data_IF_687986351243
#
_entry.id   IF_687986351243
#
_cell.length_a   1.000
_cell.length_b   1.000
_cell.length_c   1.000
_cell.angle_alpha   90.00
_cell.angle_beta   90.00
_cell.angle_gamma   90.00
#
_symmetry.space_group_name_H-M   'P 1'
#
loop_
_entity.id
_entity.type
_entity.pdbx_description
1 polymer ?
#
# COMPACT_ATOMS: atom_id res chain seq x y z
N UNK A 1 52.65 28.09 8.12
CA UNK A 1 52.64 26.98 7.11
C UNK A 1 51.15 27.15 6.32
N UNK A 2 50.79 27.95 5.66
CA UNK A 2 49.42 27.81 5.63
C UNK A 2 49.16 28.16 3.54
N UNK A 3 47.91 28.03 3.40
CA UNK A 3 47.14 28.23 2.02
C UNK A 3 47.08 26.47 1.47
N UNK A 4 45.55 26.30 1.30
CA UNK A 4 44.44 26.47 0.55
C UNK A 4 44.71 26.72 -1.54
N UNK A 5 43.33 26.47 -1.61
CA UNK A 5 43.15 26.71 -3.26
C UNK A 5 43.38 25.05 -3.88
N UNK A 6 41.42 24.75 -3.96
CA UNK A 6 40.64 24.99 -5.13
C UNK A 6 40.95 24.79 -6.86
N UNK A 7 40.02 24.05 -7.58
CA UNK A 7 39.82 24.04 -8.97
C UNK A 7 40.74 23.68 -9.95
N UNK A 8 40.67 22.32 -10.29
CA UNK A 8 40.87 22.20 -12.06
C UNK A 8 39.71 20.97 -12.52
N UNK A 9 39.15 21.89 -13.76
CA UNK A 9 38.17 20.91 -13.98
C UNK A 9 37.22 21.65 -15.39
N UNK A 10 37.44 22.52 -15.65
CA UNK A 10 36.38 23.34 -16.68
C UNK A 10 37.47 23.39 -17.91
N UNK A 11 37.16 23.35 -18.90
CA UNK A 11 38.20 23.57 -19.79
C UNK A 11 39.05 22.35 -21.13
N UNK A 12 37.77 21.69 -21.46
CA UNK A 12 38.65 21.11 -22.86
C UNK A 12 37.13 20.99 -23.41
N UNK A 13 38.13 20.84 -24.65
CA UNK A 13 36.91 21.20 -26.39
C UNK A 13 36.20 22.26 -26.91
N UNK A 14 36.91 23.27 -27.05
CA UNK A 14 36.60 24.47 -28.26
C UNK A 14 37.83 24.50 -28.91
N UNK A 15 37.99 24.18 -29.99
CA UNK A 15 39.48 24.91 -31.10
C UNK A 15 39.86 23.25 -31.30
N UNK A 16 39.57 22.58 -32.54
CA UNK A 16 40.13 21.89 -33.47
C UNK A 16 38.95 22.35 -35.03
N UNK A 17 39.34 23.88 -35.16
CA UNK A 17 38.71 23.71 -36.72
C UNK A 17 40.01 24.08 -37.57
N UNK A 18 39.64 23.28 -39.12
CA UNK A 18 40.94 23.13 -40.19
C UNK A 18 41.62 22.16 -40.37
N UNK A 19 41.34 21.33 -41.28
CA UNK A 19 41.81 20.99 -42.21
C UNK A 19 40.81 19.93 -43.43
N UNK A 20 41.00 20.64 -44.72
CA UNK A 20 40.20 20.65 -45.68
C UNK A 20 41.00 19.04 -46.72
N UNK A 21 39.56 17.91 -47.35
CA UNK A 21 39.82 17.56 -48.24
C UNK A 21 38.60 16.39 -48.73
N UNK A 22 38.21 16.72 -49.48
CA UNK A 22 37.21 15.90 -50.56
C UNK A 22 37.40 14.45 -50.42
N UNK A 23 36.38 13.50 -50.38
CA UNK A 23 36.21 12.86 -51.78
C UNK A 23 34.96 11.93 -51.33
N UNK A 24 34.21 12.05 -52.41
CA UNK A 24 32.97 11.07 -52.23
C UNK A 24 32.46 10.01 -52.37
N UNK A 25 31.97 9.27 -51.70
CA UNK A 25 30.84 7.77 -51.79
C UNK A 25 31.87 6.67 -50.79
N UNK A 26 31.22 6.95 -49.71
CA UNK A 26 30.87 5.32 -49.18
C UNK A 26 29.67 5.91 -48.28
N UNK A 27 29.20 4.73 -47.64
CA UNK A 27 28.10 5.12 -46.38
C UNK A 27 26.77 5.51 -47.10
N UNK A 28 26.22 5.77 -47.96
CA UNK A 28 24.85 4.96 -48.33
C UNK A 28 24.41 3.62 -48.15
N UNK A 29 24.53 3.51 -47.01
CA UNK A 29 23.88 2.57 -45.58
C UNK A 29 23.78 2.63 -44.08
N UNK A 30 22.59 2.76 -43.49
CA UNK A 30 22.49 2.77 -42.40
C UNK A 30 21.77 3.75 -41.80
N UNK A 31 20.22 3.76 -41.73
CA UNK A 31 19.00 4.19 -41.61
C UNK A 31 18.86 5.81 -41.57
N UNK A 32 17.88 6.13 -42.42
CA UNK A 32 16.39 6.44 -41.60
C UNK A 32 14.92 5.73 -42.30
N UNK A 33 14.44 5.02 -41.68
CA UNK A 33 13.00 4.98 -41.73
C UNK A 33 12.08 5.59 -40.63
N UNK A 34 11.79 6.59 -40.87
CA UNK A 34 10.94 7.18 -40.43
C UNK A 34 10.24 8.67 -41.44
N UNK A 35 9.51 8.83 -40.96
CA UNK A 35 8.67 9.64 -41.39
C UNK A 35 7.61 8.70 -43.32
N UNK A 36 6.78 8.03 -42.86
CA UNK A 36 5.86 7.77 -44.08
C UNK A 36 5.05 7.99 -43.73
N UNK A 37 4.47 9.43 -43.30
CA UNK A 37 2.90 10.49 -43.24
C UNK A 37 2.41 9.80 -44.10
N UNK A 38 0.96 9.25 -44.16
CA UNK A 38 0.20 9.33 -44.88
C UNK A 38 -0.55 9.93 -44.37
N UNK A 39 -0.98 11.12 -44.75
CA UNK A 39 -1.89 12.26 -44.96
C UNK A 39 -3.39 11.51 -45.15
N UNK A 40 -3.81 10.99 -43.42
CA UNK A 40 -5.45 10.57 -43.30
C UNK A 40 -5.74 11.67 -43.31
N UNK A 41 -6.68 11.87 -43.81
CA UNK A 41 -7.98 13.19 -43.47
C UNK A 41 -8.86 13.02 -42.30
N UNK A 42 -8.42 13.07 -41.09
CA UNK A 42 -9.32 13.64 -40.13
C UNK A 42 -9.98 14.66 -40.11
N UNK A 43 -11.37 14.66 -40.20
CA UNK A 43 -12.49 15.35 -40.03
C UNK A 43 -12.19 15.84 -38.79
N UNK A 44 -12.09 17.04 -38.55
CA UNK A 44 -11.77 18.30 -37.37
C UNK A 44 -13.52 18.45 -37.05
N UNK A 45 -13.89 17.49 -36.28
CA UNK A 45 -14.85 17.70 -35.47
C UNK A 45 -14.62 18.51 -34.25
N UNK A 46 -14.63 20.11 -34.45
CA UNK A 46 -14.81 20.70 -33.67
C UNK A 46 -15.79 20.87 -33.14
N UNK A 47 -16.39 20.16 -32.40
CA UNK A 47 -17.22 20.27 -31.16
C UNK A 47 -16.52 20.52 -30.41
N UNK A 48 -17.32 22.05 -29.53
CA UNK A 48 -16.85 22.73 -28.55
C UNK A 48 -17.38 21.68 -27.09
N UNK A 49 -16.14 21.63 -26.66
CA UNK A 49 -16.15 20.96 -25.21
C UNK A 49 -17.18 21.19 -24.76
N UNK A 50 -17.96 20.11 -23.95
CA UNK A 50 -19.20 20.17 -23.34
C UNK A 50 -19.19 20.81 -22.13
N UNK A 51 -20.18 22.21 -21.82
CA UNK A 51 -19.88 22.83 -20.79
C UNK A 51 -20.04 22.40 -19.62
N UNK A 52 -19.00 22.87 -18.65
CA UNK A 52 -18.70 22.48 -17.50
C UNK A 52 -19.64 22.71 -16.60
N UNK A 53 -20.34 21.27 -16.08
CA UNK A 53 -21.63 21.26 -15.28
C UNK A 53 -20.76 21.19 -13.48
N UNK A 54 -21.42 22.35 -12.71
CA UNK A 54 -20.41 22.34 -11.34
C UNK A 54 -21.91 21.09 -10.16
N UNK A 55 -21.19 20.34 -9.58
CA UNK A 55 -22.31 19.46 -8.86
C UNK A 55 -21.19 20.38 -7.16
N UNK A 56 -22.25 20.93 -6.31
CA UNK A 56 -22.29 21.04 -5.15
C UNK A 56 -23.26 20.07 -3.84
N UNK A 57 -21.49 20.48 -3.20
CA UNK A 57 -21.76 19.29 -1.80
C UNK A 57 -21.10 20.22 -0.38
N UNK A 58 -21.93 20.28 0.58
CA UNK A 58 -21.27 20.86 1.75
C UNK A 58 -19.93 19.85 1.88
N UNK A 59 -19.55 18.59 1.80
CA UNK A 59 -18.89 18.27 2.56
C UNK A 59 -18.12 17.28 1.10
N UNK A 60 -17.06 16.99 0.84
CA UNK A 60 -16.26 15.85 -0.21
C UNK A 60 -15.42 15.52 0.46
N UNK A 61 -15.37 13.60 0.55
CA UNK A 61 -14.93 12.79 1.10
C UNK A 61 -13.70 11.78 -0.16
N UNK A 62 -12.44 12.34 -0.12
CA UNK A 62 -11.78 11.35 -1.07
C UNK A 62 -10.99 10.25 -0.76
N UNK A 63 -11.01 9.49 -0.98
CA UNK A 63 -10.63 8.19 -0.96
C UNK A 63 -11.73 6.82 -0.07
N UNK A 64 -11.93 5.50 -0.56
CA UNK A 64 -12.92 4.69 0.12
C UNK A 64 -12.92 4.12 0.90
N UNK A 65 -11.42 3.87 1.45
CA UNK A 65 -10.82 2.87 2.38
C UNK A 65 -11.97 3.09 4.04
N UNK A 66 -12.15 2.19 4.62
CA UNK A 66 -12.90 2.79 6.09
C UNK A 66 -12.79 3.41 6.64
N UNK A 67 -11.82 4.41 6.81
CA UNK A 67 -11.81 5.61 7.36
C UNK A 67 -12.29 6.45 6.82
N UNK A 68 -12.62 6.38 5.19
CA UNK A 68 -13.41 7.77 4.50
C UNK A 68 -14.31 7.08 4.61
N UNK A 69 -14.81 6.15 4.64
CA UNK A 69 -16.28 5.65 5.12
C UNK A 69 -17.08 6.27 6.01
N UNK A 70 -16.02 5.81 6.82
CA UNK A 70 -16.41 6.63 8.54
C UNK A 70 -16.38 7.81 8.66
N UNK A 71 -15.59 8.70 7.76
CA UNK A 71 -15.41 10.23 7.64
C UNK A 71 -16.70 10.80 7.24
N UNK A 72 -17.16 9.86 6.11
CA UNK A 72 -18.52 10.55 5.17
C UNK A 72 -19.80 10.48 5.92
N UNK A 73 -19.55 8.85 6.57
CA UNK A 73 -20.71 8.53 7.11
C UNK A 73 -21.43 9.75 8.71
N UNK A 74 -20.11 10.38 9.35
CA UNK A 74 -20.35 11.13 10.44
C UNK A 74 -20.53 12.42 9.94
N UNK A 75 -19.87 13.15 8.70
CA UNK A 75 -19.94 14.14 8.41
C UNK A 75 -21.24 14.61 7.92
N UNK A 76 -21.65 13.46 6.92
CA UNK A 76 -23.70 13.48 7.54
C UNK A 76 -24.61 13.37 8.32
N UNK A 77 -24.03 13.07 9.10
CA UNK A 77 -24.77 12.49 10.46
C UNK A 77 -24.56 14.01 10.77
N UNK A 78 -23.61 14.98 10.85
CA UNK A 78 -23.42 16.07 12.29
C UNK A 78 -24.29 16.97 11.11
N UNK A 79 -24.45 17.11 9.41
CA UNK A 79 -24.88 17.56 8.89
C UNK A 79 -26.41 17.81 8.49
N UNK A 80 -27.26 16.42 9.23
CA UNK A 80 -28.12 16.40 9.38
C UNK A 80 -28.76 16.11 7.60
N UNK A 81 -30.32 15.18 7.70
CA UNK A 81 -31.09 14.81 6.65
C UNK A 81 -30.61 15.84 5.08
N UNK A 82 -30.44 17.07 5.24
CA UNK A 82 -30.11 18.10 4.25
C UNK A 82 -28.81 18.06 3.54
N UNK A 83 -28.01 17.65 4.71
CA UNK A 83 -26.40 17.69 4.03
C UNK A 83 -25.69 17.42 3.26
N UNK A 84 -25.55 17.60 1.68
CA UNK A 84 -24.85 17.13 0.55
C UNK A 84 -23.75 16.57 1.31
N UNK A 85 -23.32 15.07 1.19
CA UNK A 85 -22.03 14.37 1.35
C UNK A 85 -21.60 13.48 -0.11
N UNK A 86 -20.50 13.47 -0.30
CA UNK A 86 -20.06 12.81 -1.47
C UNK A 86 -18.65 12.01 -0.88
N UNK A 87 -18.80 10.75 -1.03
CA UNK A 87 -18.01 9.92 -1.21
C UNK A 87 -16.66 9.37 -2.28
N UNK A 88 -15.94 10.12 -2.63
CA UNK A 88 -15.49 10.12 -4.34
C UNK A 88 -14.61 9.58 -3.92
N UNK A 89 -14.13 8.45 -5.21
CA UNK A 89 -12.93 7.30 -5.35
C UNK A 89 -12.23 7.87 -6.78
N UNK A 90 -11.08 7.24 -7.21
CA UNK A 90 -10.65 7.48 -8.34
C UNK A 90 -11.19 5.95 -9.33
N UNK A 91 -11.21 5.26 -8.20
CA UNK A 91 -11.69 3.82 -8.91
C UNK A 91 -12.93 3.58 -9.90
N UNK A 92 -13.18 2.63 -10.48
CA UNK A 92 -14.54 2.43 -11.10
C UNK A 92 -15.03 2.14 -9.87
N UNK A 93 -16.85 1.70 -10.70
CA UNK A 93 -18.05 1.82 -9.92
C UNK A 93 -17.83 -0.26 -9.81
N UNK A 94 -17.05 -1.06 -10.64
CA UNK A 94 -17.22 -1.75 -10.85
C UNK A 94 -15.76 -2.51 -9.88
N UNK A 95 -14.69 -1.79 -9.71
CA UNK A 95 -14.21 -2.16 -8.47
C UNK A 95 -14.80 -1.90 -7.05
N UNK A 96 -14.40 -3.36 -6.52
CA UNK A 96 -15.02 -3.33 -4.66
C UNK A 96 -14.62 -2.17 -3.95
N UNK A 97 -15.33 -1.69 -3.40
CA UNK A 97 -15.45 -0.84 -2.53
C UNK A 97 -14.18 -1.27 -1.05
N UNK A 98 -14.11 0.19 -0.14
CA UNK A 98 -12.68 -0.26 0.48
C UNK A 98 -11.79 -0.42 0.71
N UNK A 99 -10.80 0.38 -0.35
CA UNK A 99 -9.48 0.06 -0.52
C UNK A 99 -8.65 -1.08 0.13
N UNK A 100 -8.00 -1.45 0.63
CA UNK A 100 -6.93 -2.06 1.51
C UNK A 100 -7.66 -3.50 1.92
N UNK A 101 -8.75 -3.32 2.44
CA UNK A 101 -9.75 -4.19 3.56
C UNK A 101 -10.08 -4.96 2.32
N UNK A 102 -10.07 -4.68 0.70
CA UNK A 102 -11.14 -5.28 -0.55
C UNK A 102 -10.17 -5.31 -1.52
N UNK A 103 -9.97 -4.29 -2.05
CA UNK A 103 -9.12 -4.29 -3.41
C UNK A 103 -7.38 -4.43 -2.96
N UNK A 104 -6.79 -4.34 -2.01
CA UNK A 104 -6.04 -5.39 -1.25
C UNK A 104 -5.62 -6.12 -0.78
N UNK A 105 -6.55 -6.81 -0.49
CA UNK A 105 -6.61 -8.37 -0.19
C UNK A 105 -6.31 -8.62 1.78
N UNK A 106 -6.37 -7.35 2.15
CA UNK A 106 -5.99 -7.60 3.64
C UNK A 106 -7.16 -7.99 4.85
N UNK A 107 -7.15 -9.54 4.67
CA UNK A 107 -7.90 -9.88 5.19
C UNK A 107 -7.78 -10.26 6.86
N UNK A 108 -6.56 -9.98 7.66
CA UNK A 108 -6.36 -10.72 8.84
C UNK A 108 -5.93 -8.95 9.65
N UNK A 109 -7.20 -8.91 10.31
CA UNK A 109 -7.15 -7.79 11.31
C UNK A 109 -6.36 -7.27 12.59
N UNK A 110 -5.64 -8.80 12.77
CA UNK A 110 -4.93 -8.73 14.22
C UNK A 110 -5.91 -8.73 15.64
N UNK A 111 -6.82 -8.89 15.30
CA UNK A 111 -7.44 -8.76 16.72
C UNK A 111 -7.57 -9.80 17.80
N UNK A 112 -6.34 -11.17 17.04
CA UNK A 112 -6.21 -11.67 18.05
C UNK A 112 -5.30 -11.39 19.45
N UNK A 113 -4.45 -10.10 18.69
CA UNK A 113 -3.49 -9.60 19.68
C UNK A 113 -4.18 -8.72 20.68
N UNK A 114 -5.46 -8.51 20.89
CA UNK A 114 -6.09 -7.36 21.26
C UNK A 114 -7.54 -7.69 21.98
N UNK A 115 -7.63 -6.60 23.20
CA UNK A 115 -8.68 -6.98 23.50
C UNK A 115 -10.15 -6.23 23.53
N UNK A 116 -9.43 -5.77 22.13
CA UNK A 116 -10.63 -4.72 21.16
C UNK A 116 -12.17 -4.66 21.84
N UNK A 117 -12.25 -5.82 22.00
CA UNK A 117 -13.76 -5.79 22.03
C UNK A 117 -14.35 -5.19 23.30
N UNK A 118 -13.27 -5.43 24.53
CA UNK A 118 -13.14 -4.66 25.49
C UNK A 118 -12.36 -3.31 25.71
N UNK A 119 -12.38 -2.70 24.85
CA UNK A 119 -11.93 -1.45 24.50
C UNK A 119 -12.84 -0.42 23.75
N UNK A 120 -12.62 0.84 24.26
CA UNK A 120 -13.63 1.87 23.07
C UNK A 120 -13.16 1.96 21.78
N UNK A 121 -13.70 1.33 20.91
CA UNK A 121 -13.54 1.39 19.60
C UNK A 121 -14.33 2.17 18.93
N UNK A 122 -14.21 3.28 18.31
CA UNK A 122 -15.19 3.93 17.70
C UNK A 122 -16.65 3.39 17.41
N UNK A 123 -17.88 4.20 16.87
CA UNK A 123 -18.98 3.37 16.57
C UNK A 123 -19.23 2.62 14.72
N UNK A 124 -18.59 3.32 14.39
CA UNK A 124 -18.17 3.22 12.89
C UNK A 124 -17.93 1.31 12.49
N UNK A 125 -16.31 2.04 13.67
CA UNK A 125 -15.57 0.86 12.93
C UNK A 125 -16.80 -0.55 14.16
N UNK A 126 -17.26 -0.79 14.78
CA UNK A 126 -18.10 -1.66 15.22
C UNK A 126 -19.14 -2.31 14.96
N UNK A 127 -19.85 -1.18 14.09
CA UNK A 127 -20.79 -1.44 12.70
C UNK A 127 -20.34 -1.87 11.69
N UNK A 128 -19.23 -1.60 11.25
CA UNK A 128 -18.62 -2.10 10.35
C UNK A 128 -17.97 -3.78 10.47
N UNK A 129 -17.40 -3.92 11.83
CA UNK A 129 -17.41 -5.56 12.02
C UNK A 129 -18.65 -6.48 12.24
N UNK A 130 -19.64 -6.03 12.78
CA UNK A 130 -20.77 -6.60 13.00
C UNK A 130 -21.49 -6.88 11.24
N UNK A 131 -21.56 -5.71 10.58
CA UNK A 131 -22.19 -6.52 9.45
C UNK A 131 -21.19 -6.77 8.35
N UNK A 132 -19.55 -6.87 8.10
CA UNK A 132 -18.71 -7.68 7.63
C UNK A 132 -19.02 -9.27 8.61
N UNK A 133 -19.52 -9.40 9.23
CA UNK A 133 -19.80 -10.14 10.12
C UNK A 133 -18.32 -11.16 10.64
N UNK A 134 -17.46 -10.27 10.72
CA UNK A 134 -15.64 -10.91 11.44
C UNK A 134 -15.86 -11.14 12.71
N UNK A 135 -15.53 -12.65 13.18
CA UNK A 135 -16.10 -13.30 14.11
C UNK A 135 -14.32 -12.87 14.65
N UNK A 136 -13.03 -13.44 14.82
CA UNK A 136 -12.45 -12.90 15.57
C UNK A 136 -11.12 -12.18 14.92
N UNK A 137 -10.81 -12.71 14.07
CA UNK A 137 -9.39 -12.24 13.03
C UNK A 137 -9.44 -12.12 11.65
N UNK A 138 -10.19 -12.23 11.15
CA UNK A 138 -10.55 -12.75 9.86
C UNK A 138 -11.63 -12.10 9.18
N UNK A 139 -11.68 -11.01 7.61
CA UNK A 139 -12.41 -10.06 7.07
C UNK A 139 -12.37 -10.91 5.74
N UNK A 140 -13.54 -11.59 5.18
CA UNK A 140 -13.58 -11.57 3.83
C UNK A 140 -14.16 -10.16 2.79
N UNK A 141 -13.00 -10.02 1.82
CA UNK A 141 -13.08 -8.79 1.13
C UNK A 141 -14.50 -8.03 0.54
N UNK A 142 -15.70 -9.80 0.58
CA UNK A 142 -16.67 -9.55 -0.44
C UNK A 142 -17.67 -8.91 1.07
N UNK A 143 -17.76 -9.56 2.04
CA UNK A 143 -18.36 -8.59 3.16
C UNK A 143 -17.70 -7.28 3.58
N UNK A 144 -16.50 -7.32 3.76
CA UNK A 144 -16.51 -6.09 3.88
C UNK A 144 -16.53 -4.77 2.73
N UNK A 145 -16.55 -5.27 1.80
CA UNK A 145 -17.63 -4.67 0.59
C UNK A 145 -18.77 -4.08 0.87
N UNK A 146 -19.53 -5.64 1.24
CA UNK A 146 -21.34 -5.21 1.37
C UNK A 146 -21.33 -4.49 2.58
N UNK A 147 -20.77 -4.93 3.59
CA UNK A 147 -20.75 -3.55 4.86
C UNK A 147 -20.59 -2.39 4.36
N UNK A 148 -19.70 -1.55 4.07
CA UNK A 148 -19.29 -0.01 3.81
C UNK A 148 -20.14 0.26 3.00
N UNK A 149 -20.87 -0.42 1.74
CA UNK A 149 -21.99 -0.27 1.06
C UNK A 149 -23.18 -0.18 1.63
N UNK A 150 -23.58 -0.86 2.86
CA UNK A 150 -24.65 -0.68 3.34
C UNK A 150 -24.60 0.33 4.18
N UNK A 151 -23.30 0.68 4.81
CA UNK A 151 -23.35 1.81 5.84
C UNK A 151 -23.37 2.76 4.73
N UNK A 152 -22.89 3.45 3.73
CA UNK A 152 -23.09 4.56 3.01
C UNK A 152 -24.24 4.49 2.43
N UNK A 153 -25.22 3.97 2.16
CA UNK A 153 -26.34 3.43 1.88
C UNK A 153 -27.06 4.11 2.64
N UNK A 154 -27.29 3.43 3.76
CA UNK A 154 -28.24 3.90 5.81
C UNK A 154 -27.87 5.63 5.54
N UNK A 155 -26.14 5.42 5.40
CA UNK A 155 -26.03 7.09 6.03
C UNK A 155 -26.91 8.18 4.96
N UNK A 156 -27.10 7.59 4.08
CA UNK A 156 -27.66 8.42 2.47
C UNK A 156 -26.04 9.40 1.94
N UNK A 157 -24.99 9.23 2.21
CA UNK A 157 -23.98 9.77 0.91
C UNK A 157 -23.69 9.27 -0.36
N UNK A 158 -23.66 9.87 -0.89
CA UNK A 158 -23.23 10.01 -2.56
C UNK A 158 -22.10 9.17 -2.59
N UNK A 159 -21.89 8.17 -4.00
CA UNK A 159 -20.71 7.47 -3.65
C UNK A 159 -20.56 8.25 -5.54
N UNK A 160 -19.36 8.85 -5.72
CA UNK A 160 -18.94 9.24 -7.04
C UNK A 160 -17.53 8.47 -7.54
N UNK A 161 -17.61 7.42 -7.90
CA UNK A 161 -16.95 7.00 -8.99
C UNK A 161 -16.05 7.61 -9.73
N UNK A 162 -14.84 6.37 -10.72
CA UNK A 162 -14.53 7.08 -12.02
C UNK A 162 -13.55 8.20 -11.74
N UNK A 163 -13.39 8.86 -10.54
CA UNK A 163 -13.56 10.45 -10.02
C UNK A 163 -12.00 11.02 -9.35
N UNK A 164 -10.57 10.53 -10.18
CA UNK A 164 -9.62 11.20 -9.66
C UNK A 164 -9.77 12.54 -9.48
N UNK A 165 -8.68 13.39 -8.71
CA UNK A 165 -9.42 14.72 -8.47
C UNK A 165 -8.32 15.56 -8.68
N UNK A 166 -8.58 16.76 -9.26
CA UNK A 166 -7.52 17.62 -9.37
C UNK A 166 -7.98 18.98 -8.87
N UNK A 167 -7.30 19.59 -7.60
CA UNK A 167 -7.81 20.70 -6.87
C UNK A 167 -7.22 22.13 -7.53
N UNK A 168 -8.10 23.07 -7.73
CA UNK A 168 -7.76 24.52 -7.96
C UNK A 168 -7.78 24.73 -6.30
N UNK A 169 -6.60 25.61 -6.28
CA UNK A 169 -6.38 26.00 -4.96
C UNK A 169 -6.06 27.96 -5.00
N UNK A 170 -6.69 28.73 -4.28
CA UNK A 170 -6.93 29.99 -4.42
C UNK A 170 -6.98 30.58 -2.56
N UNK A 171 -5.80 30.95 -2.29
CA UNK A 171 -5.60 31.60 -0.63
C UNK A 171 -4.85 30.03 0.20
N UNK A 172 -4.51 29.56 -0.57
CA UNK A 172 -4.06 28.37 0.52
C UNK A 172 -5.81 27.30 0.71
N UNK A 173 -6.70 27.70 -0.12
CA UNK A 173 -7.62 26.96 -0.30
C UNK A 173 -8.07 26.43 -1.20
N UNK A 174 -8.52 24.95 -1.19
CA UNK A 174 -9.43 24.25 -2.25
C UNK A 174 -10.72 25.14 -2.71
N UNK A 175 -10.83 25.71 -3.48
CA UNK A 175 -11.99 26.11 -4.10
C UNK A 175 -12.84 25.71 -5.10
N UNK A 176 -12.65 24.52 -5.29
CA UNK A 176 -13.32 23.18 -6.23
C UNK A 176 -12.12 22.32 -6.80
N UNK A 177 -12.72 21.30 -7.15
CA UNK A 177 -11.83 20.10 -7.32
C UNK A 177 -12.66 19.67 -9.05
N UNK A 178 -11.95 19.76 -10.16
CA UNK A 178 -12.03 19.12 -11.31
C UNK A 178 -11.57 17.78 -11.32
N UNK A 179 -12.57 16.84 -12.49
CA UNK A 179 -12.76 15.43 -12.51
C UNK A 179 -11.98 15.49 -13.63
N UNK A 180 -10.66 14.63 -13.52
CA UNK A 180 -10.43 15.12 -15.17
C UNK A 180 -10.79 14.01 -16.53
N UNK A 181 -10.77 14.36 -17.40
CA UNK A 181 -11.48 13.82 -18.72
C UNK A 181 -12.98 13.61 -18.99
N UNK A 182 -13.71 14.60 -17.86
CA UNK A 182 -14.80 14.79 -17.52
C UNK A 182 -15.26 15.95 -17.65
N UNK A 183 -16.61 16.37 -17.99
CA UNK A 183 -16.97 17.86 -17.96
C UNK A 183 -17.35 18.59 -16.27
N UNK A 184 -17.33 17.36 -15.33
CA UNK A 184 -17.73 17.94 -13.84
C UNK A 184 -16.98 18.40 -12.99
N UNK A 185 -17.32 19.60 -12.29
CA UNK A 185 -16.70 20.05 -11.36
C UNK A 185 -17.22 19.61 -10.12
N UNK A 186 -17.07 19.29 -9.14
CA UNK A 186 -17.16 19.67 -7.47
C UNK A 186 -16.68 20.93 -6.20
N UNK A 187 -17.83 21.22 -6.08
CA UNK A 187 -17.59 22.45 -5.55
C UNK A 187 -18.00 21.47 -3.99
N UNK A 188 -17.26 22.34 -2.88
CA UNK A 188 -17.75 21.98 -1.65
C UNK A 188 -17.34 23.23 -0.42
N UNK A 189 -17.87 23.29 0.96
CA UNK A 189 -17.46 24.00 1.56
C UNK A 189 -15.74 23.18 2.38
N UNK A 190 -15.71 21.74 2.54
CA UNK A 190 -14.65 21.19 2.54
C UNK A 190 -14.34 20.12 2.00
N UNK A 191 -12.94 19.46 2.19
CA UNK A 191 -12.60 18.77 1.29
C UNK A 191 -11.87 17.63 2.55
N UNK A 192 -12.11 16.28 3.00
CA UNK A 192 -11.14 15.34 3.40
C UNK A 192 -10.68 14.59 2.60
N UNK A 193 -9.55 14.54 2.77
CA UNK A 193 -8.14 13.66 2.01
C UNK A 193 -8.19 12.19 2.85
N UNK A 194 -8.65 11.07 2.39
CA UNK A 194 -8.58 9.72 3.31
C UNK A 194 -7.85 8.40 2.47
N UNK A 195 -7.30 9.35 1.17
CA UNK A 195 -6.37 8.50 0.72
C UNK A 195 -4.67 8.11 1.00
N UNK A 196 -4.17 6.94 1.02
CA UNK A 196 -3.37 6.40 1.69
C UNK A 196 -2.01 7.02 1.58
N UNK A 197 -1.84 8.01 0.73
CA UNK A 197 -0.67 8.58 0.30
C UNK A 197 -1.06 9.74 0.07
N UNK A 198 -2.05 10.40 0.85
CA UNK A 198 -2.38 11.84 0.41
C UNK A 198 -2.82 12.43 -0.25
N UNK A 199 -3.27 12.09 -1.83
CA UNK A 199 -2.92 12.52 -3.08
C UNK A 199 -3.65 14.00 -2.82
N UNK A 200 -4.44 14.12 -2.64
CA UNK A 200 -5.50 15.51 -3.16
C UNK A 200 -4.58 16.48 -2.07
N UNK A 201 -4.19 16.68 -1.27
CA UNK A 201 -3.41 16.81 0.17
C UNK A 201 -2.13 17.64 -0.65
N UNK A 202 -1.60 16.29 -1.56
CA UNK A 202 -0.62 16.59 -2.27
C UNK A 202 -0.71 17.92 -3.42
N UNK A 203 -1.56 16.94 -4.06
CA UNK A 203 -1.91 18.01 -5.25
C UNK A 203 -2.31 19.26 -5.07
N UNK A 204 -2.63 19.46 -3.48
CA UNK A 204 -3.48 21.00 -3.60
C UNK A 204 -2.11 22.10 -2.56
N UNK A 205 -0.63 21.06 -3.14
CA UNK A 205 0.85 22.10 -3.04
C UNK A 205 1.07 21.50 -1.45
N UNK A 206 0.54 20.96 -0.89
CA UNK A 206 0.85 20.74 0.36
C UNK A 206 2.11 19.72 0.90
N UNK A 207 3.19 20.55 1.77
CA UNK A 207 4.38 19.72 1.80
C UNK A 207 4.74 18.61 2.62
N UNK A 208 5.51 17.68 2.22
CA UNK A 208 5.32 16.54 2.88
C UNK A 208 6.56 16.02 3.31
N UNK A 209 6.89 15.13 4.54
CA UNK A 209 8.12 14.65 4.39
C UNK A 209 8.24 13.49 3.55
N UNK A 210 9.39 12.97 2.61
CA UNK A 210 9.29 11.55 2.01
C UNK A 210 9.69 10.42 2.42
N UNK A 211 9.48 9.43 2.73
CA UNK A 211 9.53 8.13 3.69
C UNK A 211 9.71 8.31 5.17
N UNK A 212 10.83 8.20 5.23
CA UNK A 212 11.32 8.71 7.20
C UNK A 212 11.93 9.84 7.38
N UNK A 213 11.75 10.83 5.98
CA UNK A 213 12.57 11.96 6.67
C UNK A 213 12.26 12.96 7.88
N UNK A 214 11.29 12.77 8.33
CA UNK A 214 10.84 13.28 9.47
C UNK A 214 11.59 12.73 11.03
N UNK A 215 12.08 12.08 10.62
CA UNK A 215 12.80 10.91 11.84
C UNK A 215 14.47 11.51 11.60
N UNK A 216 14.82 11.28 10.34
CA UNK A 216 16.30 11.59 9.84
C UNK A 216 15.96 12.30 8.37
N UNK A 217 17.05 13.12 7.80
CA UNK A 217 17.07 13.61 6.70
C UNK A 217 17.59 12.22 5.82
N UNK A 218 18.55 11.44 5.95
CA UNK A 218 19.15 10.15 5.45
C UNK A 218 18.27 9.34 5.38
N UNK A 219 16.93 9.47 5.71
CA UNK A 219 15.93 8.56 5.91
C UNK A 219 14.72 8.64 4.90
N UNK A 220 15.21 9.77 3.72
CA UNK A 220 13.85 10.21 3.17
C UNK A 220 13.32 9.46 2.03
N UNK A 221 14.33 8.90 1.56
CA UNK A 221 14.02 7.58 0.66
C UNK A 221 14.53 6.12 1.32
N UNK A 222 14.09 5.75 2.27
CA UNK A 222 13.53 4.81 2.98
C UNK A 222 12.38 4.42 3.56
N UNK A 223 11.95 3.04 3.01
CA UNK A 223 10.40 2.16 3.28
C UNK A 223 10.27 1.41 4.26
N UNK A 224 9.29 0.96 4.15
CA UNK A 224 8.74 -0.23 5.11
C UNK A 224 8.79 -1.38 3.91
N UNK A 225 8.72 -2.23 3.52
CA UNK A 225 8.49 -3.46 2.82
C UNK A 225 6.77 -3.06 2.74
N UNK A 226 6.59 -3.17 1.28
CA UNK A 226 4.97 -3.42 0.80
C UNK A 226 4.72 -4.97 0.36
N UNK A 227 3.32 -5.13 0.78
CA UNK A 227 2.90 -6.55 0.35
C UNK A 227 1.84 -6.81 -0.15
N UNK A 228 1.98 -8.03 -1.08
CA UNK A 228 1.06 -8.94 -1.82
C UNK A 228 0.32 -9.39 -0.83
N UNK A 229 -1.51 -9.34 -0.27
CA UNK A 229 -1.73 -10.07 0.18
C UNK A 229 -2.70 -11.31 -0.43
N UNK A 230 -2.37 -11.90 -1.10
CA UNK A 230 -3.00 -13.08 -2.37
C UNK A 230 -3.98 -13.87 -1.60
N UNK A 231 -5.54 -14.24 -2.50
CA UNK A 231 -6.10 -15.55 -1.72
C UNK A 231 -5.74 -16.56 -2.24
N UNK A 232 -4.79 -17.94 -1.79
CA UNK A 232 -4.28 -18.90 -2.46
C UNK A 232 -5.47 -20.31 -2.02
N UNK A 233 -5.83 -20.53 -3.26
CA UNK A 233 -7.12 -21.63 -3.22
C UNK A 233 -6.24 -23.04 -3.49
N UNK A 234 -7.23 -24.25 -3.25
CA UNK A 234 -6.22 -25.76 -3.15
C UNK A 234 -5.37 -26.10 -2.11
N UNK A 235 -5.14 -25.19 -1.60
CA UNK A 235 -4.52 -25.90 -0.33
C UNK A 235 -5.46 -25.10 0.96
N UNK A 236 -5.11 -26.39 2.03
CA UNK A 236 -5.95 -26.24 3.47
C UNK A 236 -4.91 -26.08 4.51
N UNK A 237 -5.00 -25.69 5.29
CA UNK A 237 -3.78 -25.74 6.58
C UNK A 237 -3.59 -26.60 6.74
N UNK A 238 -3.92 -27.98 6.60
CA UNK A 238 -3.24 -29.07 6.62
C UNK A 238 -2.38 -29.75 5.93
N UNK A 239 -2.44 -29.16 4.35
CA UNK A 239 -1.71 -29.18 3.45
C UNK A 239 -0.61 -28.03 3.56
N UNK A 240 -0.47 -26.74 4.37
CA UNK A 240 0.53 -26.24 4.58
C UNK A 240 1.37 -26.98 5.92
N UNK A 241 0.70 -27.36 6.73
CA UNK A 241 1.35 -27.75 7.48
C UNK A 241 2.41 -29.61 7.28
N UNK A 242 1.68 -30.19 6.17
CA UNK A 242 2.57 -31.75 5.94
C UNK A 242 3.25 -30.82 4.68
N UNK A 243 3.45 -29.33 4.10
CA UNK A 243 5.27 -28.93 3.39
C UNK A 243 5.87 -28.27 4.43
N UNK A 244 4.97 -27.79 5.39
CA UNK A 244 6.74 -27.45 6.35
C UNK A 244 7.00 -28.80 6.75
N UNK A 245 6.27 -29.28 7.88
CA UNK A 245 6.95 -30.63 8.35
C UNK A 245 7.55 -31.55 6.97
N UNK A 246 7.94 -31.44 5.78
CA UNK A 246 8.29 -31.77 4.80
C UNK A 246 9.92 -31.14 4.70
N UNK A 247 9.85 -29.69 4.72
CA UNK A 247 10.96 -28.42 4.95
C UNK A 247 11.71 -28.92 6.14
N UNK A 248 11.27 -29.15 6.90
CA UNK A 248 12.09 -29.59 8.59
C UNK A 248 12.36 -30.72 8.71
N UNK A 249 11.84 -31.65 7.83
CA UNK A 249 12.21 -32.97 7.84
C UNK A 249 13.37 -33.40 7.30
N UNK A 250 13.63 -32.55 5.99
CA UNK A 250 15.03 -32.62 4.93
C UNK A 250 16.28 -31.66 5.74
N UNK A 251 17.09 -32.86 6.72
CA UNK A 251 18.14 -32.18 6.77
C UNK A 251 19.14 -31.44 6.67
N UNK A 252 19.59 -31.94 5.19
CA UNK A 252 20.30 -31.59 4.34
C UNK A 252 19.39 -29.69 3.97
N UNK A 253 18.29 -29.46 3.18
CA UNK A 253 17.98 -28.29 3.18
C UNK A 253 17.94 -27.66 4.13
N UNK A 254 17.72 -27.96 5.44
CA UNK A 254 17.94 -27.13 6.41
C UNK A 254 19.11 -26.68 6.99
N UNK A 255 20.45 -27.49 6.52
CA UNK A 255 21.31 -26.69 6.57
C UNK A 255 21.79 -25.73 5.47
N UNK A 256 21.46 -25.80 4.95
CA UNK A 256 21.43 -25.14 3.33
C UNK A 256 20.78 -23.62 3.59
N UNK A 257 19.19 -23.93 4.33
CA UNK A 257 18.86 -22.84 4.42
C UNK A 257 19.46 -21.81 5.91
N UNK A 258 20.13 -22.72 6.80
CA UNK A 258 20.84 -21.73 8.01
C UNK A 258 22.07 -21.50 7.31
N UNK A 259 22.95 -22.07 6.59
CA UNK A 259 23.98 -21.53 5.78
C UNK A 259 23.77 -20.42 4.82
N UNK A 260 22.75 -20.39 4.38
CA UNK A 260 22.30 -19.10 3.06
C UNK A 260 22.08 -17.74 4.44
N UNK A 261 21.35 -18.46 5.12
CA UNK A 261 21.28 -17.11 6.44
C UNK A 261 22.22 -16.60 6.77
N UNK A 262 23.50 -17.10 6.90
CA UNK A 262 24.37 -17.14 8.09
C UNK A 262 25.60 -16.31 6.76
N UNK A 263 25.57 -16.91 5.34
CA UNK A 263 26.66 -15.96 4.85
C UNK A 263 25.91 -14.81 4.21
N UNK A 264 24.48 -14.44 4.17
CA UNK A 264 24.03 -13.19 3.68
C UNK A 264 23.31 -12.09 5.00
N UNK A 265 24.07 -12.15 6.38
CA UNK A 265 23.59 -11.55 7.27
C UNK A 265 24.59 -11.39 8.32
N UNK A 266 24.76 -9.96 9.22
CA UNK A 266 26.09 -10.40 10.29
C UNK A 266 25.49 -11.33 10.96
N UNK A 267 26.27 -11.09 12.04
CA UNK A 267 26.35 -12.43 13.17
C UNK A 267 25.03 -12.17 14.02
N UNK A 268 24.18 -10.70 14.10
CA UNK A 268 23.33 -10.42 15.30
C UNK A 268 21.83 -10.86 14.18
N UNK A 269 22.39 -10.46 12.85
CA UNK A 269 21.26 -10.68 12.14
C UNK A 269 20.84 -11.95 12.12
N UNK A 270 22.06 -13.03 11.67
CA UNK A 270 21.66 -14.45 11.68
C UNK A 270 21.18 -15.06 13.02
N UNK A 271 21.47 -13.97 14.27
CA UNK A 271 20.86 -14.82 15.86
C UNK A 271 19.14 -14.68 15.66
N UNK A 272 19.01 -13.08 14.97
CA UNK A 272 17.53 -12.56 15.02
C UNK A 272 16.85 -13.72 13.89
N UNK A 273 17.06 -13.90 12.58
CA UNK A 273 16.68 -14.56 11.50
C UNK A 273 16.45 -16.15 12.03
N UNK A 274 17.18 -16.44 12.68
CA UNK A 274 17.34 -18.03 13.23
C UNK A 274 16.37 -17.90 14.69
N UNK A 275 16.02 -16.97 15.22
CA UNK A 275 15.28 -17.48 16.84
C UNK A 275 13.51 -17.76 16.08
N UNK A 276 13.54 -18.91 16.67
CA UNK A 276 12.29 -19.29 16.15
C UNK A 276 12.26 -20.14 15.13
N UNK A 277 13.29 -20.15 14.31
CA UNK A 277 13.28 -21.13 12.93
C UNK A 277 13.00 -22.23 12.31
N UNK A 278 12.25 -23.37 13.69
CA UNK A 278 11.43 -24.22 13.60
C UNK A 278 10.34 -24.01 13.92
N UNK A 279 9.81 -22.77 14.23
CA UNK A 279 8.38 -22.73 14.98
C UNK A 279 7.49 -23.04 13.78
N UNK A 280 6.58 -24.24 13.90
CA UNK A 280 5.47 -24.35 12.90
C UNK A 280 3.87 -23.68 13.32
N UNK A 281 3.74 -23.88 11.94
CA UNK A 281 2.20 -22.78 11.88
C UNK A 281 1.34 -23.50 12.95
N UNK A 282 1.04 -21.94 13.86
CA UNK A 282 0.12 -22.17 15.28
C UNK A 282 -1.20 -21.52 14.37
N UNK A 283 -2.33 -22.00 15.33
CA UNK A 283 -3.69 -21.45 15.29
C UNK A 283 -3.66 -20.79 16.38
N UNK A 284 -3.92 -19.22 15.74
CA UNK A 284 -3.89 -18.38 17.10
C UNK A 284 -5.36 -17.46 17.21
N UNK A 285 -6.55 -17.80 16.49
CA UNK A 285 -8.03 -17.44 16.71
C UNK A 285 -8.68 -18.73 15.54
N UNK A 286 -9.78 -18.95 16.58
CA UNK A 286 -10.80 -20.07 15.25
C UNK A 286 -10.47 -19.47 13.69
N UNK A 287 -11.01 -19.01 13.01
CA UNK A 287 -9.93 -18.03 11.70
C UNK A 287 -8.83 -17.92 11.46
N UNK A 288 -8.08 -17.83 12.13
CA UNK A 288 -6.20 -16.95 12.09
C UNK A 288 -5.01 -18.31 12.44
N UNK A 289 -4.10 -17.92 12.04
CA UNK A 289 -2.85 -18.60 11.99
C UNK A 289 -1.50 -17.86 11.90
N UNK A 290 -0.55 -18.23 12.52
CA UNK A 290 0.78 -17.28 11.78
C UNK A 290 1.48 -18.85 12.00
N UNK A 291 2.20 -18.21 10.68
CA UNK A 291 3.21 -18.98 9.98
C UNK A 291 4.43 -18.43 10.49
N UNK A 292 5.33 -18.54 11.40
CA UNK A 292 6.34 -18.13 12.18
C UNK A 292 8.36 -18.29 12.10
N UNK A 293 7.58 -19.27 11.02
CA UNK A 293 9.29 -20.33 10.20
C UNK A 293 9.66 -19.47 9.28
N UNK A 294 10.72 -18.66 9.61
CA UNK A 294 11.62 -17.91 8.58
C UNK A 294 12.24 -18.93 7.51
N UNK A 295 12.16 -20.45 7.55
CA UNK A 295 12.87 -21.44 6.76
C UNK A 295 11.88 -22.02 5.69
N UNK A 296 10.74 -21.56 5.67
CA UNK A 296 10.18 -21.79 4.65
C UNK A 296 10.07 -20.67 3.50
N UNK A 297 10.35 -19.50 4.11
CA UNK A 297 10.19 -18.26 3.18
C UNK A 297 11.74 -18.35 2.32
N UNK A 298 12.90 -19.09 3.58
CA UNK A 298 14.22 -19.39 2.56
C UNK A 298 14.25 -20.11 1.78
N UNK A 299 13.80 -21.87 2.35
CA UNK A 299 13.33 -22.58 0.88
C UNK A 299 12.95 -22.42 -0.23
N UNK A 300 12.13 -21.15 -0.67
CA UNK A 300 11.60 -21.08 -2.00
C UNK A 300 12.44 -19.96 -2.24
N UNK A 301 13.48 -18.87 -1.17
CA UNK A 301 14.63 -18.23 -1.85
C UNK A 301 15.44 -19.30 -2.46
N UNK A 302 15.69 -20.36 -1.89
CA UNK A 302 16.67 -21.15 -2.32
C UNK A 302 15.99 -22.24 -3.67
N UNK A 303 15.06 -22.84 -3.64
CA UNK A 303 14.53 -22.93 -5.03
C UNK A 303 15.00 -21.76 -6.16
N UNK A 304 14.11 -20.97 -6.27
CA UNK A 304 14.55 -19.97 -6.41
C UNK A 304 16.31 -19.31 -7.20
N UNK A 305 17.22 -19.88 -6.41
CA UNK A 305 18.41 -20.20 -6.49
C UNK A 305 18.60 -18.15 -6.16
N UNK A 306 18.40 -17.81 -5.35
CA UNK A 306 18.36 -16.27 -4.30
C UNK A 306 19.13 -16.26 -3.14
N UNK A 307 19.96 -15.55 -3.02
CA UNK A 307 20.50 -15.42 -1.51
C UNK A 307 19.27 -15.03 -0.55
N UNK A 308 19.54 -15.27 0.60
CA UNK A 308 18.56 -15.14 1.03
C UNK A 308 19.21 -12.81 1.93
N UNK A 309 17.48 -12.29 1.88
CA UNK A 309 18.22 -10.72 2.13
C UNK A 309 16.66 -10.13 1.69
N UNK A 310 16.89 -8.68 2.52
CA UNK A 310 15.33 -8.46 2.22
C UNK A 310 15.34 -7.30 0.92
N UNK A 311 16.37 -7.41 -0.11
CA UNK A 311 15.95 -6.56 -0.86
C UNK A 311 15.08 -7.77 -1.99
N UNK A 312 13.95 -6.56 -2.56
CA UNK A 312 13.46 -7.60 -3.78
C UNK A 312 12.32 -8.44 -2.84
N UNK A 313 12.11 -9.55 -3.83
CA UNK A 313 11.17 -10.45 -2.93
C UNK A 313 11.69 -11.03 -1.57
N UNK A 314 11.04 -11.26 -0.88
CA UNK A 314 10.87 -11.61 0.35
C UNK A 314 10.07 -12.11 0.99
N UNK A 315 9.14 -13.73 1.24
CA UNK A 315 8.93 -14.28 1.81
C UNK A 315 9.21 -14.65 3.62
N UNK A 316 8.30 -13.30 4.28
CA UNK A 316 8.20 -13.29 5.63
C UNK A 316 7.33 -14.78 6.81
N UNK A 317 7.71 -13.99 7.44
CA UNK A 317 6.59 -14.55 8.75
C UNK A 317 5.37 -14.30 8.51
N UNK A 318 3.84 -14.96 8.44
CA UNK A 318 3.17 -14.27 7.65
C UNK A 318 1.58 -15.10 9.05
N UNK A 319 0.52 -13.99 8.51
CA UNK A 319 -0.54 -13.81 9.45
C UNK A 319 -1.48 -14.50 8.25
N UNK A 320 -2.05 -15.62 8.88
CA UNK A 320 -3.11 -16.41 7.63
C UNK A 320 -4.30 -16.31 7.88
N UNK A 321 -5.30 -15.95 7.11
CA UNK A 321 -6.91 -16.24 7.49
C UNK A 321 -7.13 -17.40 6.87
N UNK A 322 -7.95 -17.62 7.47
CA UNK A 322 -9.00 -19.37 6.64
C UNK A 322 -10.82 -18.47 6.67
N UNK A 323 -10.84 -18.05 5.56
CA UNK A 323 -11.79 -17.76 4.71
C UNK A 323 -13.28 -18.60 4.84
N UNK A 324 -14.08 -18.20 4.84
CA UNK A 324 -15.60 -19.16 4.63
C UNK A 324 -15.86 -20.38 3.19
N UNK A 325 -14.96 -19.47 2.48
CA UNK A 325 -15.02 -21.03 1.17
C UNK A 325 -13.64 -21.40 1.35
N UNK A 326 -12.87 -21.65 2.44
CA UNK A 326 -11.80 -22.61 2.54
C UNK A 326 -10.54 -21.70 1.70
N UNK A 327 -10.35 -20.44 0.80
CA UNK A 327 -9.62 -19.83 0.98
C UNK A 327 -8.65 -19.53 2.14
N UNK A 328 -7.30 -19.26 1.46
CA UNK A 328 -6.52 -18.90 2.53
C UNK A 328 -5.96 -17.37 2.45
N UNK A 329 -5.89 -16.41 2.97
CA UNK A 329 -5.40 -15.08 2.95
C UNK A 329 -3.75 -14.62 3.43
N UNK A 330 -3.15 -14.44 2.62
CA UNK A 330 -1.17 -14.66 3.29
C UNK A 330 -1.09 -12.89 3.25
N UNK A 331 -0.74 -12.39 4.46
CA UNK A 331 -0.13 -11.39 4.88
C UNK A 331 1.28 -11.63 5.47
N UNK A 332 2.34 -11.72 4.06
CA UNK A 332 4.11 -11.99 4.40
C UNK A 332 4.92 -12.37 2.92
N UNK A 333 3.66 -11.61 2.45
CA UNK A 333 4.65 -12.21 0.62
C UNK A 333 4.88 -10.07 0.26
N UNK A 334 6.30 -10.43 0.41
CA UNK A 334 6.80 -8.47 0.92
C UNK A 334 7.89 -8.60 -0.27
N UNK A 335 7.86 -7.02 -0.72
CA UNK A 335 8.69 -6.35 -1.67
C UNK A 335 9.34 -4.89 -1.28
N UNK A 336 10.44 -4.99 -0.93
CA UNK A 336 10.83 -3.72 -0.77
C UNK A 336 11.60 -2.93 -2.08
N UNK A 337 11.19 -1.63 -1.82
CA UNK A 337 11.27 -0.35 -2.76
C UNK A 337 11.84 0.32 -2.55
N UNK A 338 12.14 1.51 -2.95
CA UNK A 338 12.61 2.74 -2.51
C UNK A 338 11.28 3.62 -3.08
N UNK A 339 11.40 5.35 -2.18
CA UNK A 339 10.49 5.77 -1.88
C UNK A 339 9.92 6.35 -3.66
N UNK A 340 10.20 6.80 -3.97
CA UNK A 340 10.27 7.13 -6.06
C UNK A 340 9.69 5.99 -6.83
N UNK A 341 9.74 4.82 -6.54
CA UNK A 341 9.71 3.57 -7.01
C UNK A 341 7.53 3.05 -6.69
N UNK A 342 8.16 3.56 -4.96
CA UNK A 342 6.78 3.15 -4.31
C UNK A 342 5.61 4.42 -4.60
N UNK A 343 6.06 5.95 -5.18
CA UNK A 343 5.19 7.11 -5.77
C UNK A 343 4.64 6.38 -6.96
N UNK A 344 5.28 5.84 -7.49
CA UNK A 344 5.00 5.43 -9.16
C UNK A 344 4.03 4.22 -8.92
N UNK A 345 4.16 3.54 -7.91
CA UNK A 345 3.15 2.36 -8.18
C UNK A 345 1.63 2.90 -7.24
N UNK A 346 1.89 4.03 -6.67
CA UNK A 346 0.71 4.69 -5.77
C UNK A 346 -0.03 5.65 -7.52
N UNK A 347 0.57 5.93 -8.49
CA UNK A 347 0.41 7.02 -9.17
C UNK A 347 -0.69 6.18 -10.22
N UNK A 348 0.19 4.77 -10.39
CA UNK A 348 -0.49 4.03 -11.11
C UNK A 348 -1.12 2.93 -10.45
N UNK A 349 -2.56 3.58 -9.62
CA UNK A 349 -3.35 3.26 -8.87
C UNK A 349 -3.48 2.14 -8.00
N UNK A 350 -2.19 2.14 -7.48
CA UNK A 350 -1.50 0.69 -6.40
C UNK A 350 -1.63 -0.68 -6.95
N UNK A 351 -1.92 -0.91 -8.60
CA UNK A 351 -1.54 -2.11 -8.93
C UNK A 351 -0.34 -2.74 -9.10
N UNK A 352 -0.71 -3.74 -8.83
CA UNK A 352 0.86 -4.99 -8.27
C UNK A 352 1.80 -4.60 -9.69
N UNK A 353 2.89 -4.65 -9.79
CA UNK A 353 3.75 -4.67 -10.92
C UNK A 353 3.84 -6.26 -11.39
N UNK A 354 4.53 -5.69 -13.10
CA UNK A 354 4.99 -7.22 -13.54
C UNK A 354 5.81 -8.17 -13.04
N UNK A 355 6.38 -7.56 -12.35
CA UNK A 355 7.95 -8.11 -11.09
C UNK A 355 7.16 -8.89 -10.31
N UNK A 356 5.91 -8.25 -9.72
CA UNK A 356 4.89 -8.75 -8.67
C UNK A 356 4.07 -10.02 -9.01
N UNK A 357 3.97 -10.09 -10.11
CA UNK A 357 2.91 -11.15 -11.06
C UNK A 357 3.78 -11.96 -11.40
N UNK A 358 4.96 -11.74 -11.89
CA UNK A 358 5.61 -12.95 -12.21
C UNK A 358 6.07 -13.82 -10.73
N UNK A 359 6.39 -13.49 -10.20
CA UNK A 359 6.95 -14.19 -8.85
C UNK A 359 5.62 -14.46 -8.02
N UNK A 360 4.71 -13.79 -8.02
CA UNK A 360 3.62 -15.25 -7.63
C UNK A 360 3.26 -16.58 -8.56
N UNK A 361 3.03 -15.75 -9.88
CA UNK A 361 3.27 -17.07 -10.78
C UNK A 361 3.98 -17.97 -10.43
N UNK A 362 5.38 -17.37 -10.12
CA UNK A 362 6.14 -18.27 -9.64
C UNK A 362 6.10 -19.44 -8.04
N UNK A 363 5.89 -18.74 -7.11
CA UNK A 363 5.56 -19.11 -6.28
C UNK A 363 4.24 -19.67 -6.29
N UNK A 364 3.00 -19.95 -7.11
CA UNK A 364 1.95 -20.57 -7.02
C UNK A 364 2.57 -22.16 -7.61
N UNK A 365 3.44 -22.13 -8.42
CA UNK A 365 4.50 -23.28 -9.06
C UNK A 365 5.14 -24.24 -8.16
N UNK A 366 5.64 -23.60 -7.20
CA UNK A 366 6.40 -24.01 -6.14
C UNK A 366 5.11 -24.89 -5.05
N UNK A 367 4.08 -24.15 -5.03
CA UNK A 367 3.24 -24.60 -4.23
C UNK A 367 2.48 -25.30 -4.68
N UNK A 368 2.24 -25.85 -6.11
CA UNK A 368 1.75 -26.98 -6.61
C UNK A 368 2.37 -28.08 -6.36
N UNK A 369 4.05 -27.55 -7.00
CA UNK A 369 5.30 -28.76 -6.54
C UNK A 369 5.57 -29.36 -5.19
N UNK A 370 4.88 -28.63 -4.13
CA UNK A 370 5.52 -29.45 -2.58
C UNK A 370 4.29 -29.67 -2.18
N UNK A 371 3.22 -29.18 -2.60
CA UNK A 371 1.83 -30.14 -2.33
C UNK A 371 1.39 -31.04 -3.11
N UNK A 372 1.93 -31.39 -4.32
CA UNK A 372 1.58 -32.44 -5.28
C UNK A 372 -0.08 -32.15 -6.09
N UNK A 373 -0.85 -30.73 -5.55
CA UNK A 373 -1.88 -30.38 -6.07
C UNK A 373 -1.96 -29.38 -7.15
N UNK A 374 -2.39 -29.69 -8.36
CA UNK A 374 -2.70 -29.07 -9.58
C UNK A 374 -3.70 -27.97 -9.49
N UNK A 375 -4.21 -27.83 -8.57
CA UNK A 375 -5.37 -27.07 -8.33
C UNK A 375 -5.32 -25.81 -7.59
N UNK A 376 -4.38 -25.92 -7.19
CA UNK A 376 -3.62 -24.61 -6.24
C UNK A 376 -3.65 -23.36 -7.16
N UNK A 377 -4.18 -22.68 -6.76
CA UNK A 377 -3.86 -20.95 -7.13
C UNK A 377 -3.55 -19.89 -6.23
N UNK A 378 -2.63 -19.40 -6.74
CA UNK A 378 -2.29 -17.51 -6.08
C UNK A 378 -2.82 -16.75 -7.10
N UNK A 379 -4.49 -16.14 -6.44
CA UNK A 379 -4.98 -14.78 -6.80
C UNK A 379 -4.54 -13.81 -6.23
N UNK A 380 -3.72 -12.85 -7.18
CA UNK A 380 -3.33 -11.11 -6.60
C UNK A 380 -4.54 -10.58 -6.83
N UNK A 381 -4.37 -9.83 -5.21
CA UNK A 381 -5.29 -8.58 -5.40
C UNK A 381 -5.35 -7.55 -6.41
N UNK A 382 -5.91 -6.51 -6.47
CA UNK A 382 -6.10 -5.20 -7.15
C UNK A 382 -5.03 -4.77 -7.06
N UNK A 383 -5.11 -4.24 -5.65
CA UNK A 383 -4.36 -3.25 -5.38
C UNK A 383 -3.13 -3.59 -4.10
N UNK A 384 -2.04 -3.34 -3.88
CA UNK A 384 -0.73 -3.65 -3.30
C UNK A 384 -1.11 -2.76 -1.90
N UNK A 385 -0.85 -3.80 -0.42
CA UNK A 385 -0.69 -3.44 0.69
C UNK A 385 0.69 -2.28 0.70
N UNK A 386 0.46 -0.82 0.66
CA UNK A 386 1.70 -0.12 1.16
C UNK A 386 1.21 0.70 2.86
N UNK A 387 2.31 0.59 3.08
CA UNK A 387 2.22 0.50 5.13
C UNK A 387 2.64 2.08 4.64
N UNK A 388 3.69 2.78 4.09
CA UNK A 388 4.11 4.01 4.10
C UNK A 388 5.14 4.74 3.08
N UNK A 389 4.73 5.81 2.65
CA UNK A 389 5.68 6.46 1.20
C UNK A 389 6.17 7.65 2.05
N UNK A 390 4.93 8.36 2.72
CA UNK A 390 5.25 10.23 3.17
C UNK A 390 4.36 10.78 3.97
N UNK A 391 4.47 11.66 4.71
CA UNK A 391 3.18 12.02 5.73
C UNK A 391 3.66 13.81 5.57
N UNK A 392 2.34 14.11 5.41
CA UNK A 392 2.19 15.45 5.20
C UNK A 392 3.18 16.39 6.90
N UNK A 393 3.46 17.81 6.34
CA UNK A 393 4.26 18.09 6.99
C UNK A 393 3.50 19.27 8.44
N UNK A 394 2.15 20.22 7.34
CA UNK A 394 1.95 20.73 8.42
C UNK A 394 -0.09 20.30 8.58
N UNK A 395 0.39 19.60 9.33
CA UNK A 395 -1.30 19.37 10.16
C UNK A 395 -1.44 19.93 11.13
N UNK A 396 -2.53 20.51 11.26
CA UNK A 396 -3.58 21.66 12.44
C UNK A 396 -2.78 21.68 13.75
N UNK A 397 -2.65 19.64 14.42
CA UNK A 397 -2.67 19.39 15.57
C UNK A 397 -1.79 17.99 15.52
N UNK A 398 -0.76 17.70 14.95
CA UNK A 398 0.23 16.13 14.99
C UNK A 398 0.06 15.97 16.36
N UNK A 399 -0.21 14.23 16.28
CA UNK A 399 -0.41 13.75 17.53
C UNK A 399 1.32 13.30 17.37
N UNK A 400 2.04 13.52 18.56
CA UNK A 400 3.19 13.35 19.06
C UNK A 400 3.20 12.17 18.85
N UNK A 401 4.36 11.82 19.15
CA UNK A 401 4.64 10.02 19.13
C UNK A 401 4.67 9.08 20.34
N UNK A 402 5.00 10.16 21.45
CA UNK A 402 4.26 9.58 22.96
C UNK A 402 2.71 9.26 23.01
N UNK A 403 1.82 10.76 22.30
CA UNK A 403 0.25 10.56 22.07
C UNK A 403 0.05 9.54 21.28
N UNK A 404 0.86 9.16 20.49
CA UNK A 404 0.21 8.17 19.81
C UNK A 404 0.52 6.74 20.26
N UNK A 405 1.44 6.53 21.12
CA UNK A 405 1.94 5.33 22.17
C UNK A 405 0.70 5.31 22.92
N UNK A 406 0.36 6.17 23.67
CA UNK A 406 -0.36 6.56 24.63
C UNK A 406 -2.23 6.21 24.28
N UNK A 407 -2.38 5.91 23.10
CA UNK A 407 -3.41 5.34 22.04
C UNK A 407 -4.31 7.08 21.69
N UNK A 408 -3.44 7.94 21.10
CA UNK A 408 -4.47 9.23 20.68
C UNK A 408 -5.13 10.22 21.59
N UNK A 409 -6.41 10.45 20.83
CA UNK A 409 -7.50 10.94 21.52
C UNK A 409 -8.14 10.35 22.27
N UNK A 410 -9.31 10.96 22.69
CA UNK A 410 -10.12 10.30 23.87
C UNK A 410 -11.20 9.19 22.85
N UNK A 411 -12.04 8.86 23.18
CA UNK A 411 -12.95 7.74 22.02
C UNK A 411 -13.95 8.66 21.83
N UNK A 412 -14.49 9.51 22.72
CA UNK A 412 -15.72 10.58 22.54
C UNK A 412 -15.51 11.41 21.30
N UNK A 413 -14.10 11.88 21.21
CA UNK A 413 -13.49 12.87 20.10
C UNK A 413 -12.96 11.76 18.79
N UNK A 414 -13.01 10.84 19.15
CA UNK A 414 -12.39 10.22 18.19
C UNK A 414 -13.61 9.55 17.30
N UNK A 415 -12.88 10.01 15.35
CA UNK A 415 -13.71 9.96 14.43
C UNK A 415 -13.89 8.09 13.96
N UNK A 416 -12.24 7.63 14.32
CA UNK A 416 -11.95 5.81 14.00
C UNK A 416 -11.00 5.78 15.17
N UNK A 417 -11.24 4.27 15.27
CA UNK A 417 -9.94 3.88 16.13
C UNK A 417 -9.36 2.68 15.37
N UNK A 418 -7.91 2.51 15.56
CA UNK A 418 -7.28 1.50 14.79
C UNK A 418 -6.14 0.62 15.83
N UNK A 419 -5.44 -0.38 16.08
CA UNK A 419 -4.66 -1.17 16.64
C UNK A 419 -3.79 -1.84 15.98
N UNK A 420 -2.63 -1.39 15.37
CA UNK A 420 -1.28 -2.35 14.89
C UNK A 420 -0.26 -2.26 15.86
N UNK A 421 -0.07 -3.35 15.55
CA UNK A 421 1.62 -3.87 16.28
C UNK A 421 2.56 -2.88 15.25
N UNK A 422 3.33 -1.97 15.63
CA UNK A 422 4.28 -1.25 14.57
C UNK A 422 4.99 -2.24 13.90
N UNK A 423 4.51 -2.15 12.21
CA UNK A 423 5.14 -3.45 11.30
C UNK A 423 6.73 -2.84 10.86
N UNK A 424 7.41 -3.46 11.91
CA UNK A 424 9.05 -2.87 11.22
C UNK A 424 9.19 -3.91 10.28
N UNK A 425 8.54 -5.02 9.53
CA UNK A 425 8.81 -6.35 8.54
C UNK A 425 9.08 -5.30 7.00
N UNK A 426 10.67 -6.18 6.93
CA UNK A 426 11.28 -5.92 6.21
C UNK A 426 12.42 -4.37 6.65
N UNK A 427 12.32 -4.21 7.98
CA UNK A 427 13.39 -3.47 8.26
C UNK A 427 13.27 -1.78 7.59
N UNK A 428 13.92 -0.89 8.52
CA UNK A 428 13.97 0.58 8.33
C UNK A 428 16.05 0.63 8.26
N UNK A 429 16.13 0.91 7.65
CA UNK A 429 17.58 1.04 8.23
C UNK A 429 17.85 2.25 8.83
N UNK A 430 18.91 2.05 9.86
CA UNK A 430 19.05 3.18 10.91
C UNK A 430 18.02 3.12 12.15
N UNK A 431 16.82 2.83 11.61
CA UNK A 431 15.61 3.15 12.92
C UNK A 431 15.97 2.17 13.86
N UNK A 432 16.33 2.01 15.34
CA UNK A 432 16.32 1.07 16.25
C UNK A 432 15.49 1.74 17.06
N UNK A 433 14.35 1.29 17.29
CA UNK A 433 13.40 1.49 18.98
C UNK A 433 12.63 -0.10 19.25
N UNK A 434 12.66 0.16 20.49
CA UNK A 434 11.68 -0.65 21.40
C UNK A 434 10.23 -0.78 20.97
N UNK A 435 9.45 -1.45 20.84
CA UNK A 435 8.22 -1.40 20.08
C UNK A 435 7.12 -1.38 21.65
N UNK A 436 6.46 -0.41 21.78
CA UNK A 436 5.12 -0.43 23.32
C UNK A 436 4.53 -1.43 22.64
N UNK A 437 4.08 -2.39 24.18
CA UNK A 437 2.32 -2.97 23.85
C UNK A 437 1.40 -2.79 22.73
N UNK A 438 0.92 -3.07 22.03
CA UNK A 438 0.10 -2.80 20.92
C UNK A 438 -1.21 -1.66 21.65
N UNK A 439 -0.68 -0.05 21.09
CA UNK A 439 -2.19 0.83 21.34
C UNK A 439 -3.49 0.62 20.97
N UNK A 440 -4.60 0.77 20.97
CA UNK A 440 -5.84 1.02 20.78
C UNK A 440 -5.69 2.60 20.29
N UNK A 441 -5.43 3.02 19.04
CA UNK A 441 -5.25 4.47 18.53
C UNK A 441 -6.25 5.31 18.15
N UNK A 442 -7.19 6.06 19.49
CA UNK A 442 -7.98 6.83 18.66
C UNK A 442 -7.94 7.91 17.48
N UNK A 443 -8.33 8.17 16.90
CA UNK A 443 -7.91 9.90 16.02
C UNK A 443 -8.97 10.51 15.81
N UNK A 444 -8.69 12.04 16.49
CA UNK A 444 -9.99 12.97 16.05
C UNK A 444 -9.64 13.98 14.60
N UNK A 445 -10.64 14.09 14.12
CA UNK A 445 -10.78 15.23 12.68
C UNK A 445 -9.65 15.90 12.64
N UNK A 446 -9.18 16.72 13.96
CA UNK A 446 -8.35 17.67 14.10
C UNK A 446 -6.62 16.95 13.95
N UNK A 447 -6.41 16.45 14.41
CA UNK A 447 -5.04 15.71 14.01
C UNK A 447 -4.76 14.90 12.65
N UNK A 448 -5.39 15.24 11.18
CA UNK A 448 -5.47 15.16 10.56
C UNK A 448 -6.00 16.12 9.40
N UNK A 449 -6.48 17.17 9.73
CA UNK A 449 -6.56 18.31 8.61
C UNK A 449 -5.64 19.16 8.80
N UNK A 450 -4.96 19.21 7.65
CA UNK A 450 -4.13 20.06 7.30
C UNK A 450 -4.81 21.79 6.99
N UNK A 451 -4.02 22.62 7.75
CA UNK A 451 -4.36 24.08 7.44
C UNK A 451 -4.04 25.02 5.98
#
# INVERSE_FOLDING_TARGET
>A
MTYNIKILGLILLSLIALTIGSTTDLFGKVFPYLINSKQDTTKDNNESPAPITTKNFDVVVYGDELQGVCAAIWAKKTLGEEGKVALVRSNSADEPLGGLLTRGGLAFLDYDKTNWYNQPVAQCFRDFLNKSKVVVSCLAADKAEQAMAEMLAEAGVSIINDSPLIPQVENQAIQYVDIPQSNVRLQANSYIDTTQDAELARKAGLAYYRGYESQSPELANETLAVSLVPLITGLTIADLRAIERQIFSNGDLMKQIETNIRENTDAEGARFWLSNFRVPLYKSSPDGYYHKSIAFGVAYKLHRNLPFGLKGFFLDKSNICLLPDNSLSWNGLLFKYQVEELLQIEENSRRPTQEMQEEMAAFEAWLRELSGKEDVRVIVPQEIYIRHTLSIKDVIDPLTGQEIIKGGTTPENSIGSFSYNFDLRGGVNGLSISIPPVPVYNFGIENTLAS
#
